data_IF_285042512100
#
_entry.id   IF_285042512100
#
_cell.length_a   1.000
_cell.length_b   1.000
_cell.length_c   1.000
_cell.angle_alpha   90.00
_cell.angle_beta   90.00
_cell.angle_gamma   90.00
#
_symmetry.space_group_name_H-M   'P 1'
#
loop_
_entity.id
_entity.type
_entity.pdbx_description
1 polymer ?
#
# COMPACT_ATOMS: atom_id res chain seq x y z
N UNK A 1 -26.14 -5.00 13.29
CA UNK A 1 -24.79 -5.44 13.63
C UNK A 1 -24.39 -5.92 15.35
N UNK A 2 -24.25 -7.37 15.80
CA UNK A 2 -24.59 -7.79 16.85
C UNK A 2 -23.03 -6.64 17.65
N UNK A 3 -23.10 -6.56 18.93
CA UNK A 3 -21.70 -5.87 19.98
C UNK A 3 -21.06 -7.00 20.27
N UNK A 4 -19.95 -7.30 19.92
CA UNK A 4 -19.74 -8.32 20.97
C UNK A 4 -19.12 -7.36 22.10
N UNK A 5 -19.21 -8.08 23.43
CA UNK A 5 -19.51 -7.41 24.40
C UNK A 5 -17.80 -7.31 25.07
N UNK A 6 -17.42 -6.37 25.42
CA UNK A 6 -15.51 -6.56 25.94
C UNK A 6 -15.07 -6.98 27.09
N UNK A 7 -14.80 -7.48 27.25
CA UNK A 7 -14.05 -8.76 28.10
C UNK A 7 -12.98 -7.74 28.43
N UNK A 8 -13.18 -7.56 30.08
CA UNK A 8 -12.89 -6.56 30.95
C UNK A 8 -11.33 -6.92 31.34
N UNK A 9 -11.34 -8.48 31.39
CA UNK A 9 -9.59 -8.82 31.69
C UNK A 9 -8.88 -8.18 30.64
N UNK A 10 -9.11 -7.72 30.01
CA UNK A 10 -7.78 -7.17 28.77
C UNK A 10 -7.81 -5.97 29.27
N UNK A 11 -8.19 -5.16 30.12
CA UNK A 11 -8.07 -3.75 30.45
C UNK A 11 -6.80 -3.52 31.48
N UNK A 12 -6.06 -3.85 32.14
CA UNK A 12 -5.12 -3.77 32.33
C UNK A 12 -3.62 -3.86 31.40
N UNK A 13 -4.21 -4.53 30.69
CA UNK A 13 -3.18 -5.08 29.30
C UNK A 13 -3.63 -3.92 28.05
N UNK A 14 -4.72 -3.58 27.50
CA UNK A 14 -4.88 -2.57 26.53
C UNK A 14 -4.63 -1.23 26.96
N UNK A 15 -4.48 -0.72 28.85
CA UNK A 15 -3.97 0.22 29.33
C UNK A 15 -2.67 0.64 29.08
N UNK A 16 -1.47 -0.41 29.37
CA UNK A 16 -0.31 -0.65 28.70
C UNK A 16 0.37 -0.55 27.41
N UNK A 17 -0.69 -1.49 26.82
CA UNK A 17 0.04 -1.46 24.79
C UNK A 17 -0.59 -0.14 24.87
N UNK A 18 -1.41 0.96 25.05
CA UNK A 18 -1.66 2.55 25.27
C UNK A 18 -0.85 3.15 25.27
N UNK A 19 -0.04 3.33 26.44
CA UNK A 19 1.04 3.98 26.96
C UNK A 19 2.13 3.62 26.06
N UNK A 20 2.33 2.20 25.82
CA UNK A 20 3.49 1.82 25.43
C UNK A 20 3.64 2.07 23.51
N UNK A 21 2.20 2.07 22.91
CA UNK A 21 2.25 3.20 21.71
C UNK A 21 2.39 4.28 21.46
N UNK A 22 2.23 4.96 22.70
CA UNK A 22 2.33 6.71 22.80
C UNK A 22 3.54 6.85 22.78
N UNK A 23 4.67 6.24 23.91
CA UNK A 23 6.06 6.36 23.77
C UNK A 23 6.61 5.61 22.42
N UNK A 24 6.15 4.59 21.98
CA UNK A 24 6.67 4.66 20.51
C UNK A 24 6.37 5.94 19.70
N UNK A 25 5.56 6.40 19.11
CA UNK A 25 5.16 7.77 18.92
C UNK A 25 5.60 8.75 19.14
N UNK A 26 6.02 9.05 20.16
CA UNK A 26 6.90 10.47 20.45
C UNK A 26 8.09 10.08 20.61
N UNK A 27 8.81 8.60 20.24
CA UNK A 27 10.11 8.23 20.26
C UNK A 27 10.31 8.40 18.32
N UNK A 28 9.74 7.99 17.72
CA UNK A 28 9.85 7.89 16.06
C UNK A 28 9.60 9.12 15.17
N UNK A 29 9.18 9.90 16.07
CA UNK A 29 8.82 11.43 15.27
C UNK A 29 8.19 11.85 13.90
N UNK A 30 7.37 10.22 14.11
CA UNK A 30 6.88 10.04 12.23
C UNK A 30 7.36 8.73 11.56
N UNK A 31 8.92 8.92 11.69
CA UNK A 31 9.50 8.05 11.43
C UNK A 31 9.00 6.64 10.82
N UNK A 32 9.28 5.95 9.45
CA UNK A 32 8.75 4.65 9.97
C UNK A 32 9.69 3.83 10.43
N UNK A 33 9.84 3.15 11.30
CA UNK A 33 9.99 2.21 12.72
C UNK A 33 10.09 1.23 12.87
N UNK A 34 9.34 0.27 11.56
CA UNK A 34 9.18 -1.24 11.37
C UNK A 34 10.33 -1.84 11.97
N UNK A 35 10.31 -3.07 12.90
CA UNK A 35 10.85 -3.48 13.33
C UNK A 35 12.25 -4.75 11.83
N UNK A 36 12.87 -4.92 12.06
CA UNK A 36 14.03 -5.63 11.29
C UNK A 36 13.26 -7.01 11.39
N UNK A 37 13.52 -7.36 10.26
CA UNK A 37 13.11 -9.13 9.99
C UNK A 37 13.56 -9.99 11.27
N UNK A 38 15.02 -9.93 11.50
CA UNK A 38 15.55 -10.56 12.85
C UNK A 38 15.07 -10.37 14.44
N UNK A 39 14.23 -9.32 14.26
CA UNK A 39 14.03 -8.56 15.64
C UNK A 39 12.23 -9.13 15.63
N UNK A 40 11.40 -9.89 14.40
CA UNK A 40 10.41 -9.80 14.46
C UNK A 40 10.56 -11.48 14.79
N UNK A 41 11.57 -12.20 13.78
CA UNK A 41 11.21 -13.84 13.89
C UNK A 41 12.24 -14.04 15.43
N UNK A 42 12.90 -13.40 16.01
CA UNK A 42 13.13 -13.58 17.43
C UNK A 42 12.17 -13.58 18.25
N UNK A 43 11.24 -12.17 18.10
CA UNK A 43 10.25 -12.00 19.01
C UNK A 43 8.68 -13.23 19.07
N UNK A 44 8.45 -13.48 17.87
CA UNK A 44 7.52 -14.83 17.44
C UNK A 44 7.72 -16.00 17.67
N UNK A 45 9.76 -15.99 17.67
CA UNK A 45 10.14 -17.28 18.45
C UNK A 45 9.87 -17.19 19.98
N UNK A 46 10.42 -15.69 20.85
CA UNK A 46 10.09 -15.93 22.17
C UNK A 46 8.82 -15.70 22.90
N UNK A 47 7.77 -15.11 22.16
CA UNK A 47 6.33 -15.07 22.53
C UNK A 47 5.32 -16.20 22.20
N UNK A 48 5.95 -17.01 21.18
CA UNK A 48 5.05 -17.87 20.61
C UNK A 48 4.05 -17.48 20.01
N UNK A 49 4.30 -16.01 19.28
CA UNK A 49 3.11 -15.56 18.27
C UNK A 49 3.78 -15.71 16.81
N UNK A 50 2.29 -16.01 15.84
CA UNK A 50 2.85 -16.24 14.59
C UNK A 50 2.91 -14.85 13.68
N UNK A 51 3.92 -14.73 12.98
CA UNK A 51 4.55 -13.27 12.45
C UNK A 51 3.12 -12.95 11.78
N UNK A 52 1.92 -13.64 11.04
CA UNK A 52 1.17 -13.16 10.57
C UNK A 52 0.08 -12.35 11.60
N UNK A 53 0.38 -12.73 12.92
CA UNK A 53 -0.74 -11.86 14.10
C UNK A 53 0.18 -10.61 14.23
N UNK A 54 1.28 -10.34 14.72
CA UNK A 54 2.59 -9.92 14.99
C UNK A 54 2.69 -8.97 14.24
N UNK A 55 2.94 -8.98 12.50
CA UNK A 55 3.52 -8.08 11.53
C UNK A 55 2.59 -7.09 11.30
N UNK A 56 1.31 -7.47 10.86
CA UNK A 56 0.31 -6.05 11.11
C UNK A 56 -0.05 -5.32 12.17
N UNK A 57 0.11 -5.39 13.45
CA UNK A 57 0.37 -4.78 14.35
C UNK A 57 1.78 -3.96 14.46
N UNK A 58 2.73 -3.86 14.09
CA UNK A 58 3.62 -2.94 13.71
C UNK A 58 3.93 -2.31 12.59
N UNK A 59 3.37 -2.79 11.94
CA UNK A 59 2.86 -2.48 9.92
C UNK A 59 1.98 -1.05 10.46
N UNK A 60 0.82 -1.46 11.27
CA UNK A 60 -0.38 -0.29 11.64
C UNK A 60 0.28 0.81 12.80
N UNK A 61 1.17 0.54 13.19
CA UNK A 61 2.32 1.57 14.00
C UNK A 61 3.16 2.28 13.14
N UNK A 62 3.25 1.86 12.53
CA UNK A 62 4.76 2.45 11.38
C UNK A 62 4.23 3.96 10.46
N UNK A 63 2.82 4.23 10.30
CA UNK A 63 2.74 5.40 9.71
C UNK A 63 1.14 6.18 11.05
N UNK A 64 2.02 6.81 11.61
CA UNK A 64 1.04 7.52 12.84
C UNK A 64 0.35 8.66 12.07
N UNK A 65 1.04 9.21 10.54
CA UNK A 65 0.72 10.35 9.97
C UNK A 65 -0.52 10.07 9.19
N UNK A 66 -0.74 8.78 9.22
CA UNK A 66 -2.11 7.66 8.59
C UNK A 66 -2.38 7.52 9.10
N UNK A 67 -3.61 7.60 10.24
CA UNK A 67 -4.17 6.78 10.45
C UNK A 67 -4.90 5.93 9.37
N UNK A 68 -5.09 4.36 10.02
CA UNK A 68 -5.89 3.38 9.40
C UNK A 68 -7.01 4.21 8.93
N UNK A 69 -7.13 4.27 8.08
CA UNK A 69 -8.70 5.42 7.63
C UNK A 69 -9.22 3.62 6.80
N UNK A 70 -10.49 3.40 7.07
CA UNK A 70 -11.05 2.18 6.43
C UNK A 70 -10.73 2.68 4.60
N UNK A 71 -10.18 1.48 3.62
CA UNK A 71 -9.95 2.03 2.61
C UNK A 71 -11.38 2.29 1.91
N UNK A 72 -11.53 4.09 1.44
CA UNK A 72 -12.28 4.73 1.05
C UNK A 72 -12.51 3.30 -0.62
N UNK A 73 -13.66 3.36 -0.60
CA UNK A 73 -13.71 2.92 -2.52
C UNK A 73 -14.17 3.96 -3.14
N UNK A 74 -13.56 4.26 -4.15
CA UNK A 74 -13.72 5.34 -4.73
C UNK A 74 -15.30 4.98 -5.36
N UNK A 75 -15.98 6.48 -5.06
CA UNK A 75 -17.62 6.42 -5.34
C UNK A 75 -17.86 7.75 -5.88
N UNK A 76 -18.79 7.90 -7.07
CA UNK A 76 -19.23 8.83 -7.70
C UNK A 76 -18.02 9.47 -8.68
N UNK A 77 -18.02 9.15 -9.55
CA UNK A 77 -16.87 9.81 -10.62
C UNK A 77 -17.33 11.19 -10.65
N UNK A 78 -16.42 12.01 -10.30
CA UNK A 78 -16.60 13.67 -10.49
C UNK A 78 -16.12 13.57 -12.36
N UNK A 79 -14.86 13.18 -12.13
CA UNK A 79 -13.75 13.59 -13.36
C UNK A 79 -12.57 13.09 -13.70
N UNK A 80 -11.88 13.16 -14.92
CA UNK A 80 -10.68 12.79 -14.73
C UNK A 80 -10.15 13.64 -15.52
N UNK A 81 -8.61 14.28 -14.88
CA UNK A 81 -7.16 15.31 -15.04
C UNK A 81 -6.70 14.34 -15.57
N UNK A 82 -6.15 14.18 -17.39
CA UNK A 82 -5.25 14.46 -18.25
C UNK A 82 -3.76 14.50 -16.85
N UNK A 83 -2.62 13.33 -16.91
CA UNK A 83 -1.75 14.11 -16.78
C UNK A 83 -0.60 13.83 -17.12
N UNK A 84 -0.48 12.63 -17.97
CA UNK A 84 0.33 12.66 -19.00
C UNK A 84 1.88 12.60 -18.78
N UNK A 85 2.43 12.14 -17.69
CA UNK A 85 3.92 12.01 -17.25
C UNK A 85 4.58 11.04 -17.34
N UNK A 86 5.72 10.79 -18.17
CA UNK A 86 6.35 9.46 -18.15
C UNK A 86 7.80 9.87 -17.92
N UNK A 87 8.51 9.01 -17.68
CA UNK A 87 10.32 8.84 -17.31
C UNK A 87 10.47 6.95 -17.63
N UNK A 88 11.86 7.15 -18.18
CA UNK A 88 12.34 6.19 -18.42
C UNK A 88 13.90 5.92 -17.53
N UNK A 89 13.50 5.16 -17.21
CA UNK A 89 15.09 4.87 -15.94
C UNK A 89 15.66 3.48 -16.29
N UNK A 90 16.62 3.29 -16.41
CA UNK A 90 17.47 1.83 -16.91
C UNK A 90 16.91 0.59 -17.57
N UNK A 91 16.04 1.07 -18.48
CA UNK A 91 15.19 0.50 -19.90
C UNK A 91 13.80 0.01 -19.17
N UNK A 92 13.57 0.16 -18.10
CA UNK A 92 12.14 0.58 -17.45
C UNK A 92 11.50 1.85 -17.72
N UNK A 93 10.11 1.93 -18.44
CA UNK A 93 9.02 3.39 -18.26
C UNK A 93 8.16 3.18 -17.03
N UNK A 94 7.77 4.22 -16.52
CA UNK A 94 6.54 4.69 -15.93
C UNK A 94 5.97 5.78 -16.55
N UNK A 95 4.94 5.67 -16.47
CA UNK A 95 3.73 6.51 -16.41
C UNK A 95 2.59 6.74 -15.72
N UNK A 96 2.23 8.06 -15.38
CA UNK A 96 0.77 8.61 -14.56
C UNK A 96 0.25 9.12 -16.08
N UNK A 97 -1.07 8.02 -16.41
CA UNK A 97 -1.78 8.68 -17.86
C UNK A 97 -2.77 9.84 -17.21
N UNK A 98 -3.45 9.48 -16.18
CA UNK A 98 -4.72 9.99 -15.26
C UNK A 98 -4.79 9.96 -13.70
N UNK A 99 -5.80 10.86 -13.78
CA UNK A 99 -6.26 10.98 -12.33
C UNK A 99 -7.99 10.90 -12.20
N UNK A 100 -8.40 10.23 -11.71
CA UNK A 100 -9.34 10.06 -11.68
C UNK A 100 -10.19 11.14 -10.51
N UNK A 101 -11.49 11.72 -10.44
CA UNK A 101 -11.58 12.27 -9.55
C UNK A 101 -13.07 11.89 -8.59
N UNK A 102 -12.92 11.29 -7.43
CA UNK A 102 -14.38 10.53 -6.95
C UNK A 102 -14.79 11.78 -5.43
N UNK A 103 -15.86 11.59 -5.27
CA UNK A 103 -15.99 12.69 -4.09
C UNK A 103 -15.79 12.54 -2.77
N UNK A 104 -14.42 11.48 -2.41
CA UNK A 104 -14.06 11.87 -1.20
C UNK A 104 -12.49 11.52 -1.78
N UNK A 105 -12.33 10.72 -2.61
CA UNK A 105 -10.95 10.54 -3.06
C UNK A 105 -10.41 10.73 -4.33
N UNK A 106 -8.99 10.61 -5.10
CA UNK A 106 -8.60 10.32 -6.39
C UNK A 106 -8.19 9.15 -6.79
N UNK A 107 -7.96 8.50 -7.56
CA UNK A 107 -7.40 7.47 -8.20
C UNK A 107 -6.39 7.55 -9.16
N UNK A 108 -5.21 7.45 -8.89
CA UNK A 108 -4.31 8.07 -9.74
C UNK A 108 -3.76 6.70 -10.61
N UNK A 109 -3.89 6.89 -11.42
CA UNK A 109 -3.14 5.12 -12.57
C UNK A 109 -1.82 5.86 -12.96
N UNK A 110 -1.26 4.29 -12.63
CA UNK A 110 0.03 4.35 -13.02
C UNK A 110 0.57 2.93 -13.94
N UNK A 111 1.42 3.32 -15.09
CA UNK A 111 1.63 2.01 -15.88
C UNK A 111 3.53 1.79 -15.65
N UNK A 112 3.45 0.17 -15.47
CA UNK A 112 5.27 0.39 -15.61
C UNK A 112 5.69 -0.50 -16.62
N UNK A 113 6.57 -0.34 -17.36
CA UNK A 113 6.97 -1.24 -18.77
C UNK A 113 7.73 -0.97 -19.10
N UNK A 114 8.41 -2.53 -20.01
CA UNK A 114 10.45 -1.91 -20.50
C UNK A 114 9.54 -2.36 -22.08
N UNK A 115 10.67 -2.13 -22.89
CA UNK A 115 10.52 -2.29 -23.84
C UNK A 115 10.18 -3.56 -24.63
N UNK A 116 9.66 -3.61 -26.04
CA UNK A 116 9.32 -5.33 -26.38
C UNK A 116 10.27 -5.85 -26.27
N UNK A 117 11.56 -5.87 -26.47
CA UNK A 117 12.52 -6.44 -26.51
C UNK A 117 12.62 -7.46 -25.29
N UNK A 118 12.43 -7.35 -24.26
CA UNK A 118 12.25 -7.53 -23.16
C UNK A 118 11.39 -8.50 -22.72
N UNK A 119 10.71 -9.52 -23.29
CA UNK A 119 9.55 -10.50 -23.16
C UNK A 119 10.29 -11.63 -22.18
N UNK A 120 11.05 -11.67 -21.83
CA UNK A 120 11.88 -12.61 -20.70
C UNK A 120 11.83 -12.21 -19.69
N UNK A 121 11.66 -10.65 -19.14
CA UNK A 121 12.02 -9.78 -17.99
C UNK A 121 10.65 -10.04 -17.46
N UNK A 122 10.81 -10.48 -15.96
CA UNK A 122 9.39 -10.33 -15.42
C UNK A 122 9.59 -8.83 -14.59
N UNK A 123 8.75 -8.17 -14.46
CA UNK A 123 8.71 -6.85 -13.70
C UNK A 123 8.31 -7.02 -12.07
N UNK A 124 8.92 -7.38 -10.92
CA UNK A 124 8.46 -7.03 -9.93
C UNK A 124 8.66 -5.79 -9.21
N UNK A 125 7.61 -4.67 -9.17
CA UNK A 125 6.64 -3.70 -8.94
C UNK A 125 6.34 -3.99 -8.10
N UNK A 126 7.50 -3.12 -6.34
CA UNK A 126 6.63 -3.21 -5.10
C UNK A 126 6.90 -1.42 -5.10
N UNK A 127 5.91 -0.14 -5.44
CA UNK A 127 6.01 0.83 -5.26
C UNK A 127 5.05 1.47 -4.77
N UNK A 128 5.25 2.43 -3.99
CA UNK A 128 4.41 3.35 -3.59
C UNK A 128 4.73 4.86 -4.19
N UNK A 129 2.84 5.68 -4.11
CA UNK A 129 3.34 6.71 -4.69
C UNK A 129 3.00 7.43 -3.71
N UNK A 130 4.20 8.83 -3.69
CA UNK A 130 3.71 10.38 -3.51
C UNK A 130 3.82 11.25 -4.28
N UNK A 131 2.74 12.07 -3.20
CA UNK A 131 2.51 12.90 -4.31
C UNK A 131 2.56 14.38 -3.26
N UNK A 132 3.65 15.46 -3.89
CA UNK A 132 3.76 16.03 -3.08
C UNK A 132 3.43 17.56 -3.89
N UNK A 133 2.99 18.65 -2.90
CA UNK A 133 3.40 18.75 -1.79
C UNK A 133 2.12 18.06 -0.52
N UNK A 134 1.13 17.86 -1.29
CA UNK A 134 0.10 16.21 -0.63
C UNK A 134 0.38 15.74 0.42
N UNK A 135 1.29 15.77 1.59
CA UNK A 135 1.89 14.97 2.27
C UNK A 135 1.40 14.49 3.43
N UNK A 136 -0.01 15.39 3.63
CA UNK A 136 -1.01 14.86 4.89
C UNK A 136 -1.83 13.89 4.13
N UNK A 137 -1.95 13.22 2.77
CA UNK A 137 -2.97 12.60 2.35
C UNK A 137 -2.39 11.17 2.21
N UNK A 138 -3.61 10.45 2.53
CA UNK A 138 -3.52 9.12 2.64
C UNK A 138 -3.57 8.34 0.95
N UNK A 139 -2.11 7.62 0.57
CA UNK A 139 -2.21 6.88 -1.04
C UNK A 139 -2.21 5.40 -0.08
N UNK A 140 -2.97 4.87 -0.96
CA UNK A 140 -2.73 3.13 -0.73
C UNK A 140 -3.43 3.09 -2.22
N UNK A 141 -2.78 1.79 -2.61
CA UNK A 141 -2.53 0.95 -3.46
C UNK A 141 -4.26 0.21 -3.80
N UNK A 142 -5.06 0.37 -4.29
CA UNK A 142 -6.07 -0.08 -4.78
C UNK A 142 -6.41 -1.12 -5.72
N UNK A 143 -5.82 -1.11 -6.72
CA UNK A 143 -5.93 -2.20 -7.92
C UNK A 143 -4.27 -2.03 -8.81
N UNK A 144 -3.92 -3.50 -8.68
CA UNK A 144 -3.14 -3.73 -9.41
C UNK A 144 -2.51 -5.09 -10.28
N UNK A 145 -2.04 -5.24 -11.58
CA UNK A 145 -2.32 -6.24 -12.52
C UNK A 145 -0.72 -6.08 -12.99
N UNK A 146 0.04 -6.97 -12.70
CA UNK A 146 1.12 -7.38 -13.20
C UNK A 146 1.30 -8.31 -14.00
N UNK A 147 1.81 -8.81 -15.33
CA UNK A 147 2.03 -9.99 -16.47
C UNK A 147 3.05 -9.30 -17.00
N UNK A 148 4.29 -10.33 -17.05
CA UNK A 148 5.45 -10.19 -18.17
C UNK A 148 6.39 -8.58 -17.82
N UNK A 149 6.38 -7.88 -19.21
CA UNK A 149 6.81 -6.94 -18.84
C UNK A 149 6.33 -5.67 -18.52
N UNK A 150 5.19 -5.81 -18.17
CA UNK A 150 4.30 -4.63 -18.19
C UNK A 150 3.22 -4.84 -16.36
N UNK A 151 2.78 -3.99 -15.89
CA UNK A 151 2.68 -3.93 -14.60
C UNK A 151 1.63 -2.59 -14.75
N UNK A 152 0.30 -2.42 -14.22
CA UNK A 152 -0.60 -0.97 -14.27
C UNK A 152 -1.19 -1.23 -12.96
N UNK A 153 -1.07 -0.03 -12.15
CA UNK A 153 -1.65 -0.10 -10.88
C UNK A 153 -2.47 1.10 -10.31
N UNK A 154 -3.36 1.12 -9.20
CA UNK A 154 -4.40 2.35 -9.36
C UNK A 154 -4.11 2.53 -8.10
N UNK A 155 -3.35 3.95 -7.15
CA UNK A 155 -3.48 4.41 -6.24
C UNK A 155 -4.78 4.92 -5.77
N UNK A 156 -5.26 4.85 -5.11
CA UNK A 156 -6.53 5.97 -3.91
C UNK A 156 -5.61 6.99 -2.91
N UNK A 157 -5.84 8.19 -3.40
CA UNK A 157 -5.40 9.52 -2.24
C UNK A 157 -6.67 9.65 -1.86
N UNK A 158 -6.34 10.00 -0.78
CA UNK A 158 -7.76 10.38 0.21
C UNK A 158 -7.12 11.68 1.77
N UNK A 159 -7.82 12.66 1.84
CA UNK A 159 -9.26 13.40 0.79
C UNK A 159 -8.85 13.27 -1.05
N UNK A 160 -9.57 13.63 -1.53
CA UNK A 160 -9.65 14.18 -3.02
C UNK A 160 -8.68 15.09 -3.15
N UNK A 161 -7.57 14.82 -4.03
CA UNK A 161 -6.34 15.92 -4.64
C UNK A 161 -7.03 17.48 -5.43
N UNK A 162 -6.84 18.10 -5.25
CA UNK A 162 -7.41 19.44 -6.33
C UNK A 162 -7.51 18.79 -8.00
N UNK A 163 -8.57 19.97 -8.22
CA UNK A 163 -8.52 19.68 -9.36
C UNK A 163 -8.01 20.17 -10.51
N UNK A 164 -6.63 20.97 -9.96
CA UNK A 164 -5.39 21.85 -10.54
C UNK A 164 -4.59 20.88 -10.03
N UNK A 165 -4.14 20.05 -10.60
CA UNK A 165 -2.82 18.88 -10.87
C UNK A 165 -1.16 19.81 -11.03
N UNK A 166 -1.00 21.19 -11.58
CA UNK A 166 -0.17 22.30 -12.03
C UNK A 166 1.12 21.68 -11.14
N UNK A 167 1.12 21.75 -10.14
CA UNK A 167 1.95 22.09 -8.66
C UNK A 167 2.18 20.87 -8.37
N UNK A 168 1.48 19.81 -8.74
CA UNK A 168 1.86 18.80 -8.15
C UNK A 168 2.86 17.73 -8.88
N UNK A 169 3.33 17.33 -7.77
CA UNK A 169 4.80 16.41 -7.87
C UNK A 169 4.53 15.08 -7.35
N UNK A 170 4.27 14.22 -8.16
CA UNK A 170 4.33 12.73 -8.22
C UNK A 170 5.61 12.19 -8.32
N UNK A 171 5.78 11.25 -7.12
CA UNK A 171 6.95 10.00 -7.09
C UNK A 171 6.84 8.64 -7.26
N UNK A 172 7.36 7.96 -7.27
CA UNK A 172 6.88 6.42 -7.08
C UNK A 172 8.77 6.35 -5.98
N UNK A 173 8.44 5.67 -5.17
CA UNK A 173 9.52 5.48 -4.07
C UNK A 173 9.37 3.56 -3.66
N UNK A 174 10.12 3.05 -3.78
CA UNK A 174 10.52 1.77 -3.26
C UNK A 174 9.11 1.16 -2.16
N UNK A 175 8.26 0.17 -2.05
CA UNK A 175 7.48 -0.47 -1.01
C UNK A 175 8.33 -1.07 0.29
N UNK A 176 8.35 -0.27 1.44
CA UNK A 176 9.15 -0.28 2.52
C UNK A 176 9.36 -2.10 2.80
N UNK A 177 7.86 -3.05 2.61
CA UNK A 177 7.71 -3.94 3.33
C UNK A 177 7.43 -4.79 1.61
N UNK A 178 8.91 -5.96 0.92
CA UNK A 178 8.85 -6.19 -0.42
C UNK A 178 7.32 -7.43 0.25
N UNK A 179 6.29 -7.70 -0.08
CA UNK A 179 5.41 -8.78 0.14
C UNK A 179 5.24 -9.97 -0.83
N UNK A 180 5.84 -10.75 -0.10
CA UNK A 180 5.81 -12.02 -0.79
C UNK A 180 6.63 -12.69 -1.92
N UNK A 181 7.14 -13.71 -2.21
CA UNK A 181 7.52 -14.30 -3.32
C UNK A 181 6.39 -14.50 -4.10
N UNK A 182 6.06 -14.80 -5.52
CA UNK A 182 5.16 -15.08 -6.08
C UNK A 182 4.34 -16.60 -5.53
N UNK A 183 3.69 -16.82 -5.05
CA UNK A 183 3.37 -17.81 -4.87
C UNK A 183 2.81 -18.60 -6.13
N UNK A 184 3.58 -20.52 -5.85
CA UNK A 184 3.47 -21.13 -6.92
C UNK A 184 2.76 -21.20 -7.98
N UNK A 185 3.06 -20.87 -9.17
CA UNK A 185 1.75 -20.93 -10.10
C UNK A 185 1.47 -22.37 -10.78
N UNK A 186 -0.18 -22.13 -9.84
CA UNK A 186 -0.48 -23.61 -10.07
C UNK A 186 -1.29 -24.02 -11.43
N UNK A 187 -0.15 -24.50 -12.41
CA UNK A 187 -1.01 -24.89 -13.88
C UNK A 187 -2.27 -25.82 -13.95
N UNK A 188 -3.14 -25.40 -14.36
CA UNK A 188 -4.47 -26.26 -14.45
C UNK A 188 -4.30 -26.88 -15.96
N UNK A 189 -3.80 -28.34 -15.98
CA UNK A 189 -3.73 -29.39 -17.14
C UNK A 189 -5.25 -29.77 -17.81
N UNK A 190 -5.87 -29.60 -16.77
CA UNK A 190 -7.26 -30.51 -17.07
C UNK A 190 -8.46 -29.89 -16.82
N UNK A 191 -8.93 -30.18 -18.22
CA UNK A 191 -10.78 -29.21 -17.80
C UNK A 191 -11.68 -29.72 -16.60
N UNK A 192 -11.77 -28.29 -15.55
CA UNK A 192 -12.99 -28.66 -15.01
C UNK A 192 -14.43 -28.17 -15.31
N UNK A 193 -14.89 -29.41 -15.05
CA UNK A 193 -16.62 -29.42 -15.73
C UNK A 193 -17.30 -28.62 -14.52
N UNK A 194 -18.40 -28.41 -15.02
CA UNK A 194 -19.62 -28.01 -13.75
C UNK A 194 -20.09 -28.39 -14.45
N UNK A 195 -21.13 -29.81 -13.54
CA UNK A 195 -22.23 -30.23 -13.18
C UNK A 195 -23.30 -29.40 -12.61
#
# INVERSE_FOLDING_TARGET
MMKVPYDHRLQPIDEQLAKLIAKRWKLSRGANAYPTRELMERWCELYDISIDVLAPVFASMCNPRRPMRHPVSPQHLQGVIPVMKRVSVDGVTYQISRVEQYDEASLVHVDVFTGEDAETEELDVQLMLVVEPFTDRQVQLHRGHMGGNQASMAYVVTPKLPDDLTSATFRLEPYPFPHRRRPPERVLDQPVAFE
#
